data_IF_990137990268
#
_entry.id   IF_990137990268
#
_cell.length_a   1.000
_cell.length_b   1.000
_cell.length_c   1.000
_cell.angle_alpha   90.00
_cell.angle_beta   90.00
_cell.angle_gamma   90.00
#
_symmetry.space_group_name_H-M   'P 1'
#
loop_
_entity.id
_entity.type
_entity.pdbx_description
1 polymer ?
#
# COMPACT_ATOMS: atom_id res chain seq x y z
N UNK A 1 -2.05 -20.96 13.78
CA UNK A 1 -0.04 -21.30 14.14
C UNK A 1 0.45 -20.53 13.82
N UNK A 2 1.47 -19.85 14.37
CA UNK A 2 2.22 -18.91 13.69
C UNK A 2 3.44 -18.66 14.98
N UNK A 3 4.42 -19.28 15.21
CA UNK A 3 6.17 -19.90 16.06
C UNK A 3 6.83 -19.09 15.16
N UNK A 4 6.82 -17.71 15.95
CA UNK A 4 8.38 -16.74 14.69
C UNK A 4 8.19 -16.09 13.52
N UNK A 5 8.20 -14.74 13.41
CA UNK A 5 7.79 -13.54 12.63
C UNK A 5 8.71 -14.30 11.38
N UNK A 6 8.89 -15.79 10.57
CA UNK A 6 8.78 -15.32 9.53
C UNK A 6 8.12 -16.00 8.47
N UNK A 7 8.03 -16.13 7.23
CA UNK A 7 7.31 -16.31 6.00
C UNK A 7 7.52 -17.85 5.69
N UNK A 8 6.62 -18.90 5.60
CA UNK A 8 7.11 -19.79 5.56
C UNK A 8 7.37 -20.07 3.75
N UNK A 9 7.80 -20.59 2.78
CA UNK A 9 7.67 -20.77 1.68
C UNK A 9 6.01 -21.34 0.86
N UNK A 10 5.39 -21.89 1.90
CA UNK A 10 4.33 -22.76 1.72
C UNK A 10 3.09 -21.43 1.59
N UNK A 11 3.29 -20.40 2.64
CA UNK A 11 2.42 -19.21 2.89
C UNK A 11 2.90 -18.40 1.85
N UNK A 12 3.88 -18.21 1.33
CA UNK A 12 4.40 -17.65 -0.06
C UNK A 12 3.63 -18.42 -1.51
N UNK A 13 3.40 -19.47 -1.30
CA UNK A 13 3.00 -20.52 -2.25
C UNK A 13 1.13 -19.70 -2.16
N UNK A 14 0.64 -20.21 -1.16
CA UNK A 14 -0.56 -19.75 -0.98
C UNK A 14 -0.93 -18.43 -1.77
N UNK A 15 -0.34 -17.08 -1.02
CA UNK A 15 -0.17 -16.18 -1.34
C UNK A 15 0.23 -15.65 -3.19
N UNK A 16 1.18 -16.58 -3.81
CA UNK A 16 0.98 -16.28 -5.22
C UNK A 16 -0.07 -17.25 -5.81
N UNK A 17 -0.90 -18.29 -5.48
CA UNK A 17 -2.22 -19.06 -5.62
C UNK A 17 -3.29 -18.01 -5.16
N UNK A 18 -3.11 -17.42 -4.36
CA UNK A 18 -4.45 -15.83 -4.60
C UNK A 18 -4.18 -15.14 -5.42
N UNK A 19 -2.86 -14.49 -5.74
CA UNK A 19 -2.59 -13.42 -6.65
C UNK A 19 -2.84 -13.55 -7.87
N UNK A 20 -3.22 -15.39 -8.39
CA UNK A 20 -3.90 -15.61 -9.78
C UNK A 20 -4.72 -14.55 -9.88
N UNK A 21 -5.65 -14.33 -8.94
CA UNK A 21 -7.16 -13.48 -9.45
C UNK A 21 -6.68 -12.45 -8.85
N UNK A 22 -5.59 -11.81 -8.96
CA UNK A 22 -5.49 -10.23 -8.52
C UNK A 22 -4.63 -9.27 -9.58
N UNK A 23 -4.19 -10.49 -10.96
CA UNK A 23 -3.24 -10.09 -11.69
C UNK A 23 -1.97 -10.33 -10.93
N UNK A 24 -1.06 -10.53 -12.19
CA UNK A 24 0.37 -11.22 -11.63
C UNK A 24 1.24 -9.89 -10.16
N UNK A 25 1.56 -10.53 -9.86
CA UNK A 25 2.60 -10.01 -8.75
C UNK A 25 3.47 -8.20 -8.89
N UNK A 26 3.83 -8.25 -9.88
CA UNK A 26 4.35 -7.11 -10.92
C UNK A 26 3.27 -6.04 -11.73
N UNK A 27 2.18 -6.26 -11.33
CA UNK A 27 1.59 -5.65 -12.15
C UNK A 27 0.74 -4.36 -11.77
N UNK A 28 1.08 -3.30 -12.50
CA UNK A 28 0.69 -2.01 -12.28
C UNK A 28 -0.79 -1.16 -12.70
N UNK A 29 -1.57 -0.64 -12.35
CA UNK A 29 -2.75 -0.37 -12.61
C UNK A 29 -3.21 0.68 -12.45
N UNK A 30 -3.80 1.70 -12.83
CA UNK A 30 -4.55 3.51 -12.56
C UNK A 30 -6.00 3.37 -12.90
N UNK A 31 -6.63 3.33 -11.82
CA UNK A 31 -8.20 3.16 -11.89
C UNK A 31 -8.13 4.98 -11.76
N UNK A 32 -9.74 4.94 -12.41
CA UNK A 32 -10.74 6.27 -12.36
C UNK A 32 -10.33 6.67 -10.81
N UNK A 33 -10.73 5.89 -9.80
CA UNK A 33 -10.18 6.18 -8.24
C UNK A 33 -8.94 6.09 -7.49
N UNK A 34 -8.49 5.94 -8.30
CA UNK A 34 -6.75 5.38 -7.56
C UNK A 34 -5.96 5.93 -8.53
N UNK A 35 -4.55 6.65 -8.33
CA UNK A 35 -3.75 7.27 -8.84
C UNK A 35 -2.82 6.27 -9.28
N UNK A 36 -2.03 4.77 -8.78
CA UNK A 36 -1.77 3.74 -8.97
C UNK A 36 -1.93 2.66 -7.98
N UNK A 37 -1.87 1.55 -8.53
CA UNK A 37 -2.18 0.09 -7.61
C UNK A 37 -1.10 -0.70 -7.86
N UNK A 38 -0.39 -1.19 -6.86
CA UNK A 38 0.53 -2.15 -7.69
C UNK A 38 0.71 -3.48 -6.96
N UNK A 39 0.77 -4.84 -7.10
CA UNK A 39 1.73 -6.02 -6.14
C UNK A 39 0.27 -6.75 -6.18
N UNK A 40 0.50 -8.05 -5.61
CA UNK A 40 -0.25 -9.07 -5.79
C UNK A 40 -1.66 -9.15 -4.33
N UNK A 41 -1.83 -7.75 -4.21
CA UNK A 41 -2.79 -7.29 -3.34
C UNK A 41 -3.19 -5.72 -3.07
N UNK A 42 -3.86 -5.77 -4.81
CA UNK A 42 -3.92 -4.19 -5.12
C UNK A 42 -3.56 -2.87 -4.61
N UNK A 43 -1.89 -2.40 -3.70
CA UNK A 43 -2.01 -1.51 -2.98
C UNK A 43 -2.10 -0.16 -3.48
N UNK A 44 -2.63 0.89 -3.56
CA UNK A 44 -3.06 1.78 -3.65
C UNK A 44 -2.65 3.48 -2.79
N UNK A 45 -2.16 4.20 -4.23
CA UNK A 45 -1.97 5.52 -4.11
C UNK A 45 -3.06 6.22 -4.34
N UNK A 46 -3.95 7.06 -3.09
CA UNK A 46 -5.34 7.67 -3.64
C UNK A 46 -4.84 9.17 -4.57
N UNK A 47 -6.23 9.72 -4.59
CA UNK A 47 -5.86 11.29 -5.55
C UNK A 47 -5.25 11.88 -4.95
N UNK A 48 -4.76 11.74 -3.65
CA UNK A 48 -4.44 12.69 -2.52
C UNK A 48 -2.95 12.31 -2.18
N UNK A 49 -2.06 11.33 -2.47
CA UNK A 49 -1.28 11.39 -2.37
C UNK A 49 -1.00 10.10 -1.16
N UNK A 50 -1.74 9.75 -0.85
CA UNK A 50 -2.07 8.85 0.45
C UNK A 50 -2.79 7.34 0.06
N UNK A 51 -2.56 6.22 1.10
CA UNK A 51 -2.82 4.97 0.80
C UNK A 51 -2.22 4.02 1.14
N UNK A 52 -2.47 2.66 0.68
CA UNK A 52 -1.49 1.25 1.71
C UNK A 52 0.01 1.58 0.95
N UNK A 53 0.19 2.19 -0.43
CA UNK A 53 1.79 2.09 -0.91
C UNK A 53 2.40 3.00 -0.18
N UNK A 54 2.06 4.27 0.00
CA UNK A 54 3.00 4.88 1.00
C UNK A 54 2.99 4.83 1.93
N UNK A 55 2.33 4.03 2.80
CA UNK A 55 2.60 3.42 4.34
C UNK A 55 3.76 2.21 4.43
N UNK A 56 3.76 1.63 3.17
CA UNK A 56 4.85 0.84 2.81
C UNK A 56 6.48 1.28 2.31
N UNK A 57 6.17 2.49 1.83
CA UNK A 57 7.55 3.28 1.27
C UNK A 57 8.17 3.73 2.81
N UNK A 58 7.19 4.50 3.21
CA UNK A 58 7.56 5.01 4.93
C UNK A 58 8.39 3.77 5.73
N UNK A 59 7.71 2.46 5.73
CA UNK A 59 8.10 1.48 6.64
C UNK A 59 9.67 1.04 5.88
N UNK A 60 9.23 1.00 4.09
CA UNK A 60 10.60 0.80 3.71
C UNK A 60 11.79 1.42 3.86
N UNK A 61 11.66 2.84 3.95
CA UNK A 61 12.38 4.36 4.31
C UNK A 61 13.17 4.04 5.68
N UNK A 62 12.42 3.43 6.46
CA UNK A 62 12.69 3.07 8.10
C UNK A 62 13.65 1.85 7.73
N UNK A 63 13.11 0.86 6.77
CA UNK A 63 13.62 -0.43 7.68
C UNK A 63 14.86 -0.98 6.22
N UNK A 64 14.88 -0.16 4.91
CA UNK A 64 16.09 -0.65 4.22
C UNK A 64 16.42 0.96 3.62
N UNK A 65 16.78 1.93 4.36
CA UNK A 65 17.04 3.40 3.66
C UNK A 65 18.05 3.67 2.60
N UNK A 66 18.93 2.38 2.57
CA UNK A 66 19.89 2.58 1.59
C UNK A 66 18.93 1.89 0.13
N UNK A 67 18.18 0.74 0.05
CA UNK A 67 17.29 0.62 -0.61
C UNK A 67 16.18 1.26 -1.55
N UNK A 68 15.32 2.43 -0.51
CA UNK A 68 15.01 3.25 -0.45
C UNK A 68 15.44 4.18 -1.46
N UNK A 69 16.80 4.98 -1.29
CA UNK A 69 17.07 5.53 -2.11
C UNK A 69 17.56 4.84 -2.67
N UNK A 70 18.19 4.04 -3.51
CA UNK A 70 18.38 3.50 -4.61
C UNK A 70 17.32 3.62 -5.68
N UNK A 71 15.92 2.65 -5.06
CA UNK A 71 14.74 2.53 -5.62
C UNK A 71 13.27 4.01 -5.91
N UNK A 72 13.61 4.79 -4.92
CA UNK A 72 12.68 5.52 -4.68
C UNK A 72 13.35 7.55 -4.96
N UNK A 73 14.25 7.49 -3.84
CA UNK A 73 14.77 8.95 -3.74
C UNK A 73 15.17 9.20 -5.30
N UNK A 74 16.31 8.51 -5.66
CA UNK A 74 17.19 8.89 -6.92
C UNK A 74 16.35 8.78 -8.08
N UNK A 75 14.97 8.22 -7.98
CA UNK A 75 13.97 8.45 -9.36
C UNK A 75 13.24 9.69 -8.64
N UNK A 76 13.45 10.21 -7.51
CA UNK A 76 11.99 11.70 -7.77
C UNK A 76 10.66 11.11 -6.59
N UNK A 77 11.06 10.16 -6.01
CA UNK A 77 10.35 9.42 -5.09
C UNK A 77 10.51 9.87 -3.89
N UNK A 78 9.26 10.42 -3.26
CA UNK A 78 9.44 10.87 -1.87
C UNK A 78 8.60 10.59 -1.12
N UNK A 79 8.48 10.06 0.30
CA UNK A 79 7.39 9.41 1.18
C UNK A 79 7.48 10.62 2.85
N UNK A 80 6.63 11.48 3.26
CA UNK A 80 6.49 12.56 4.15
C UNK A 80 5.78 11.83 5.38
N UNK A 81 6.27 11.66 6.16
CA UNK A 81 5.22 11.74 7.59
C UNK A 81 4.02 12.71 7.85
N UNK A 82 3.27 13.00 7.90
CA UNK A 82 2.08 14.03 8.25
C UNK A 82 1.58 13.96 9.37
N UNK A 83 1.85 14.69 10.28
CA UNK A 83 0.90 14.46 11.65
C UNK A 83 -0.49 15.29 11.86
N UNK A 84 -1.54 14.76 11.66
CA UNK A 84 -2.79 14.79 11.99
C UNK A 84 -3.71 15.42 13.03
N UNK A 85 -3.65 15.98 14.26
CA UNK A 85 -4.03 16.68 15.11
C UNK A 85 -5.68 17.06 15.46
N UNK A 86 -6.71 15.95 15.73
CA UNK A 86 -8.15 16.16 16.40
C UNK A 86 -8.31 17.03 17.07
N UNK A 87 -8.76 18.24 17.42
CA UNK A 87 -8.78 18.83 17.88
C UNK A 87 -10.73 19.69 18.31
N UNK A 88 -10.89 19.07 19.85
CA UNK A 88 -12.01 19.75 20.52
C UNK A 88 -12.63 21.29 20.33
N UNK A 89 -13.83 21.30 20.58
CA UNK A 89 -14.08 23.21 20.17
C UNK A 89 -13.19 23.69 21.06
N UNK A 90 -12.73 23.16 22.14
CA UNK A 90 -11.99 24.30 22.87
C UNK A 90 -9.88 23.74 22.77
N UNK A 91 -10.14 23.68 21.40
CA UNK A 91 -8.94 23.49 20.84
C UNK A 91 -7.60 22.24 21.44
N UNK A 92 -8.30 21.71 22.26
CA UNK A 92 -7.38 20.67 23.27
C UNK A 92 -7.04 19.09 22.12
N UNK A 93 -5.93 18.77 22.09
CA UNK A 93 -5.72 18.00 21.06
C UNK A 93 -6.45 16.06 21.40
N UNK A 94 -7.51 15.60 21.47
CA UNK A 94 -8.38 14.26 21.64
C UNK A 94 -7.50 13.25 21.13
N UNK A 95 -6.91 13.61 19.70
CA UNK A 95 -6.17 12.44 18.94
C UNK A 95 -5.40 12.71 17.91
N UNK A 96 -4.26 12.00 18.15
CA UNK A 96 -3.20 12.35 17.24
C UNK A 96 -3.11 10.99 16.00
N UNK A 97 -3.20 11.52 14.68
CA UNK A 97 -3.17 10.21 13.72
C UNK A 97 -1.71 10.78 12.90
N UNK A 98 -1.20 9.54 12.15
CA UNK A 98 -0.17 10.23 11.64
C UNK A 98 -0.66 9.26 10.22
N UNK A 99 -0.24 10.55 9.27
CA UNK A 99 -0.41 9.70 7.55
C UNK A 99 0.47 10.43 6.58
N UNK A 100 1.20 9.35 5.34
CA UNK A 100 2.09 9.63 4.47
C UNK A 100 1.90 9.31 3.63
N UNK A 101 2.22 10.50 2.77
CA UNK A 101 1.89 11.54 1.84
C UNK A 101 2.96 10.89 0.79
N UNK A 102 3.06 10.28 -0.54
CA UNK A 102 4.03 9.94 -1.34
C UNK A 102 4.11 10.95 -2.54
N UNK A 103 4.79 11.36 -3.23
CA UNK A 103 5.32 12.38 -4.19
C UNK A 103 6.27 11.78 -5.12
N UNK A 104 6.28 12.68 -6.17
CA UNK A 104 6.85 12.14 -7.85
C UNK A 104 7.44 13.54 -7.67
N UNK A 105 8.60 14.31 -7.87
CA UNK A 105 9.25 15.09 -8.23
C UNK A 105 8.35 16.81 -7.93
N UNK A 106 8.44 16.33 -6.17
CA UNK A 106 6.94 17.29 -5.64
C UNK A 106 5.77 17.30 -6.38
N UNK A 107 5.02 16.64 -7.40
CA UNK A 107 3.76 16.40 -7.75
C UNK A 107 3.39 15.35 -6.95
N UNK A 108 1.51 15.82 -6.11
CA UNK A 108 0.71 14.82 -5.35
C UNK A 108 0.04 14.76 -6.48
N UNK A 109 -1.33 14.55 -6.14
CA UNK A 109 -2.51 15.19 -6.02
C UNK A 109 -3.24 14.91 -7.69
N UNK A 110 -3.97 15.61 -8.17
CA UNK A 110 -4.41 15.28 -9.73
C UNK A 110 -3.12 15.43 -10.11
N UNK A 111 -2.24 16.12 -10.36
CA UNK A 111 -1.03 16.54 -10.95
C UNK A 111 -0.28 14.99 -11.65
N UNK A 112 0.08 14.23 -10.25
CA UNK A 112 0.66 13.21 -10.27
C UNK A 112 -0.07 11.92 -11.15
N UNK A 113 -1.06 12.17 -11.09
CA UNK A 113 -2.32 10.92 -11.52
C UNK A 113 -2.23 11.21 -13.05
N UNK A 114 -2.12 12.66 -13.46
CA UNK A 114 -2.63 13.59 -14.96
C UNK A 114 -0.26 12.71 -15.56
N UNK A 115 0.50 12.82 -14.55
CA UNK A 115 1.67 13.10 -14.96
C UNK A 115 1.80 11.24 -15.15
N UNK A 116 1.04 10.29 -14.45
CA UNK A 116 1.09 9.30 -14.42
C UNK A 116 0.56 8.75 -16.09
N UNK A 117 -0.46 9.14 -16.10
CA UNK A 117 -1.45 8.86 -17.57
C UNK A 117 -0.76 9.87 -18.72
N UNK A 118 0.12 10.49 -18.57
CA UNK A 118 0.70 10.69 -19.91
C UNK A 118 0.66 10.06 -20.94
N UNK A 119 0.54 9.74 -21.86
CA UNK A 119 1.12 9.07 -22.95
C UNK A 119 -0.23 7.46 -22.87
N UNK A 120 -0.86 7.37 -22.21
CA UNK A 120 -1.33 6.52 -21.67
C UNK A 120 -2.84 7.04 -22.38
N UNK A 121 -2.76 6.92 -23.85
CA UNK A 121 -3.95 6.97 -24.75
C UNK A 121 -4.31 5.83 -25.67
N UNK A 122 -5.72 6.12 -25.63
CA UNK A 122 -6.36 4.87 -26.89
C UNK A 122 -5.87 4.59 -28.21
N UNK A 123 -5.30 6.15 -28.75
CA UNK A 123 -4.40 5.72 -29.68
C UNK A 123 -3.16 5.15 -29.72
N UNK A 124 -2.74 4.29 -28.65
CA UNK A 124 -1.48 3.81 -28.33
C UNK A 124 -1.69 2.86 -27.72
N UNK A 125 -2.85 2.03 -27.65
CA UNK A 125 -3.48 0.76 -27.11
C UNK A 125 -2.39 -0.44 -27.55
N UNK A 126 -1.84 -1.25 -26.85
CA UNK A 126 -0.83 -2.04 -27.30
C UNK A 126 0.43 -1.95 -27.86
N UNK A 127 0.70 -0.31 -27.56
CA UNK A 127 2.41 0.33 -27.68
C UNK A 127 2.85 0.39 -25.95
N UNK A 128 4.35 0.31 -26.65
CA UNK A 128 5.37 0.34 -25.07
C UNK A 128 5.21 2.02 -24.83
N UNK A 129 4.13 2.58 -23.53
CA UNK A 129 4.56 3.89 -23.65
C UNK A 129 5.80 4.08 -22.11
N UNK A 130 6.27 4.47 -22.27
CA UNK A 130 7.59 4.92 -21.77
C UNK A 130 6.88 5.75 -20.51
N UNK A 131 7.06 5.77 -19.10
CA UNK A 131 6.25 6.25 -17.90
C UNK A 131 7.36 6.42 -16.79
N UNK A 132 8.33 7.52 -16.54
CA UNK A 132 9.34 7.46 -15.75
C UNK A 132 8.79 7.47 -14.51
N UNK A 133 7.86 7.93 -13.89
CA UNK A 133 6.97 7.57 -12.67
C UNK A 133 6.86 6.19 -12.10
N UNK A 134 6.68 5.58 -13.38
CA UNK A 134 6.17 3.92 -12.79
C UNK A 134 7.70 2.86 -12.81
N UNK A 135 8.40 3.01 -13.83
CA UNK A 135 9.42 2.24 -14.06
C UNK A 135 10.53 2.31 -12.32
N UNK A 136 11.08 3.07 -11.51
CA UNK A 136 11.14 2.66 -10.08
C UNK A 136 9.92 1.78 -9.39
N UNK A 137 9.00 1.84 -9.55
CA UNK A 137 7.79 1.30 -8.60
C UNK A 137 7.78 -0.37 -9.29
N UNK A 138 7.97 -0.08 -10.44
CA UNK A 138 8.31 -2.02 -11.30
C UNK A 138 9.61 -2.52 -10.81
N UNK A 139 10.21 -1.86 -10.78
CA UNK A 139 11.95 -2.19 -9.77
C UNK A 139 11.79 -2.49 -8.73
N UNK A 140 11.41 -1.70 -7.99
CA UNK A 140 11.00 -1.74 -6.29
C UNK A 140 9.94 -3.12 -5.77
N UNK A 141 8.67 -3.71 -6.56
CA UNK A 141 8.15 -4.07 -6.47
C UNK A 141 8.54 -6.05 -6.94
N UNK A 142 9.71 -5.97 -7.47
CA UNK A 142 10.50 -6.75 -7.64
C UNK A 142 11.71 -7.62 -6.63
N UNK A 143 11.80 -6.44 -5.69
CA UNK A 143 12.86 -6.77 -4.97
C UNK A 143 12.07 -7.37 -3.85
N UNK A 144 13.02 -8.49 -2.82
CA UNK A 144 12.66 -9.48 -2.04
C UNK A 144 12.22 -8.67 -0.75
N UNK A 145 13.03 -8.03 -0.02
CA UNK A 145 12.67 -7.42 0.98
C UNK A 145 11.58 -6.14 1.38
N UNK A 146 11.16 -5.64 0.17
CA UNK A 146 10.02 -4.36 -0.46
C UNK A 146 8.90 -5.89 -0.12
N UNK A 147 9.18 -7.08 -1.12
CA UNK A 147 7.96 -7.82 -1.00
C UNK A 147 7.81 -8.69 0.41
N UNK A 148 8.73 -8.79 1.23
CA UNK A 148 8.89 -9.62 2.49
C UNK A 148 8.12 -8.13 3.39
N UNK A 149 8.20 -6.80 3.44
CA UNK A 149 7.20 -5.61 3.80
C UNK A 149 5.70 -6.10 3.93
N UNK A 150 5.27 -6.00 2.07
CA UNK A 150 4.19 -6.49 1.98
C UNK A 150 3.33 -7.82 2.25
N UNK A 151 4.04 -8.87 2.21
CA UNK A 151 3.99 -10.16 3.12
C UNK A 151 3.58 -9.98 4.62
N UNK A 152 4.52 -9.45 4.97
CA UNK A 152 3.87 -8.82 6.64
C UNK A 152 2.57 -8.20 6.83
N UNK A 153 2.41 -7.23 5.71
CA UNK A 153 1.43 -6.37 6.00
C UNK A 153 0.11 -7.43 5.58
N UNK A 154 -0.10 -8.12 4.52
CA UNK A 154 -1.13 -8.91 4.70
C UNK A 154 -1.11 -10.19 6.34
N UNK A 155 -0.37 -10.84 6.51
CA UNK A 155 -0.41 -11.77 7.50
C UNK A 155 -1.10 -10.72 8.34
N UNK A 156 -0.86 -9.51 9.05
CA UNK A 156 -0.91 -8.37 9.87
C UNK A 156 -2.77 -8.16 9.43
N UNK A 157 -2.76 -7.78 8.62
CA UNK A 157 -4.44 -7.83 8.30
C UNK A 157 -5.14 -8.99 8.21
N UNK A 158 -4.60 -10.18 8.11
CA UNK A 158 -5.52 -11.24 7.97
C UNK A 158 -6.06 -11.85 9.57
N UNK A 159 -4.76 -11.39 10.64
CA UNK A 159 -5.00 -12.18 11.87
C UNK A 159 -5.68 -10.91 12.47
N UNK A 160 -5.71 -9.32 12.49
CA UNK A 160 -6.55 -8.59 12.94
C UNK A 160 -7.70 -8.97 12.25
N UNK A 161 -8.40 -9.18 10.90
CA UNK A 161 -9.66 -9.45 10.35
C UNK A 161 -10.06 -11.17 11.05
N UNK A 162 -9.63 -11.94 11.63
CA UNK A 162 -9.71 -13.49 12.48
C UNK A 162 -10.13 -12.78 13.64
N UNK A 163 -9.06 -12.56 14.25
CA UNK A 163 -9.55 -11.64 15.67
C UNK A 163 -11.01 -10.74 15.73
N UNK A 164 -11.25 -9.88 14.70
CA UNK A 164 -12.55 -9.67 14.64
C UNK A 164 -13.73 -10.32 14.50
N UNK A 165 -13.22 -11.38 13.61
CA UNK A 165 -14.20 -12.43 13.70
C UNK A 165 -14.81 -13.49 14.52
N UNK A 166 -13.78 -13.52 15.33
CA UNK A 166 -14.27 -14.42 16.81
C UNK A 166 -14.41 -13.39 17.88
N UNK A 167 -14.27 -12.04 17.69
CA UNK A 167 -15.24 -11.01 18.71
C UNK A 167 -16.58 -11.12 18.29
N UNK A 168 -16.87 -10.85 16.84
CA UNK A 168 -18.28 -11.39 16.78
C UNK A 168 -19.19 -12.45 16.37
N UNK A 169 -17.82 -13.49 16.80
CA UNK A 169 -18.84 -14.58 16.70
C UNK A 169 -19.06 -15.01 19.01
N UNK A 170 -18.19 -14.11 19.25
CA UNK A 170 -18.56 -14.38 20.64
C UNK A 170 -19.71 -12.91 21.15
N UNK A 171 -19.84 -12.02 20.49
CA UNK A 171 -20.88 -11.27 20.45
C UNK A 171 -22.42 -12.01 20.52
N UNK A 172 -22.05 -12.43 18.97
CA UNK A 172 -23.55 -12.96 18.82
C UNK A 172 -23.87 -14.73 19.58
N UNK A 173 -23.00 -14.86 20.99
CA UNK A 173 -22.93 -16.20 21.85
C UNK A 173 -22.94 -15.42 22.95
N UNK A 174 -23.62 -13.89 23.26
CA UNK A 174 -23.41 -13.17 24.23
C UNK A 174 -24.58 -12.47 24.07
N UNK A 175 -25.94 -12.70 24.28
CA UNK A 175 -27.17 -12.00 24.70
C UNK A 175 -28.14 -11.69 23.48
N UNK A 176 -28.51 -13.47 23.73
CA UNK A 176 -30.69 -12.47 22.98
C UNK A 176 -30.82 -13.27 24.60
N UNK A 177 -30.91 -12.59 25.73
CA UNK A 177 -31.60 -12.82 27.06
C UNK A 177 -33.06 -11.67 26.79
N UNK A 178 -33.69 -11.94 26.55
CA UNK A 178 -35.40 -11.13 26.65
C UNK A 178 -35.32 -10.53 27.83
N UNK A 179 -35.59 -9.69 28.47
CA UNK A 179 -36.39 -8.99 29.36
C UNK A 179 -37.09 -7.80 29.09
#
# INVERSE_FOLDING_TARGET
>A
MIRNSSVTPDEKAILIAMSENEGKLDSIQSYDSEILTAGAMQKTINPDGYGELPIQFWEFKKTYPDKYILYLENCNWKVVEEKKEKKDKKGNVISTSYKYEATYKDLSGKELKDKIREGFQKSRFKTKVNCEPIEPIISLMKDNDFQTIQIKDFIKRLNSSLEKKTGWLLIKNIGFCYF
#
